data_IF_914553623540
#
_entry.id   IF_914553623540
#
_cell.length_a   1.000
_cell.length_b   1.000
_cell.length_c   1.000
_cell.angle_alpha   90.00
_cell.angle_beta   90.00
_cell.angle_gamma   90.00
#
_symmetry.space_group_name_H-M   'P 1'
#
loop_
_entity.id
_entity.type
_entity.pdbx_description
1 polymer ?
#
# COMPACT_ATOMS: atom_id res chain seq x y z
N UNK A 1 -14.63 -13.97 -2.74
CA UNK A 1 -12.79 -14.69 -3.20
C UNK A 1 -12.39 -14.20 -3.43
N UNK A 2 -11.20 -13.77 -3.36
CA UNK A 2 -10.06 -12.74 -2.98
C UNK A 2 -9.36 -12.53 -4.52
N UNK A 3 -9.71 -11.30 -4.94
CA UNK A 3 -9.26 -11.36 -6.49
C UNK A 3 -7.63 -10.28 -6.28
N UNK A 4 -6.73 -10.64 -6.79
CA UNK A 4 -5.57 -9.94 -6.19
C UNK A 4 -5.07 -9.47 -8.27
N UNK A 5 -4.13 -8.33 -8.14
CA UNK A 5 -3.69 -7.74 -9.20
C UNK A 5 -2.17 -7.89 -9.34
N UNK A 6 -1.02 -8.10 -10.07
CA UNK A 6 -0.03 -6.93 -9.77
C UNK A 6 -0.12 -5.48 -10.24
N UNK A 7 0.57 -4.53 -10.33
CA UNK A 7 0.36 -3.34 -10.17
C UNK A 7 1.78 -2.50 -10.57
N UNK A 8 1.97 -1.41 -11.20
CA UNK A 8 3.07 -0.51 -10.92
C UNK A 8 3.00 0.59 -9.81
N UNK A 9 4.18 -0.02 -9.43
CA UNK A 9 4.32 0.90 -8.05
C UNK A 9 4.75 2.03 -8.18
N UNK A 10 4.43 3.74 -7.55
CA UNK A 10 4.90 4.38 -7.56
C UNK A 10 6.25 4.54 -6.18
N UNK A 11 7.34 4.36 -6.78
CA UNK A 11 8.35 4.35 -5.39
C UNK A 11 9.72 5.06 -5.81
N UNK A 12 10.13 6.00 -4.47
CA UNK A 12 11.04 6.67 -4.47
C UNK A 12 12.26 6.15 -4.81
N UNK A 13 12.93 7.01 -5.92
CA UNK A 13 14.03 6.64 -6.81
C UNK A 13 15.12 7.37 -5.53
N UNK A 14 15.96 5.44 -5.06
CA UNK A 14 17.17 5.75 -4.07
C UNK A 14 18.09 6.24 -4.37
N UNK A 15 18.47 6.84 -5.63
CA UNK A 15 19.51 7.41 -6.01
C UNK A 15 19.20 9.03 -5.63
N UNK A 16 18.09 9.14 -5.60
CA UNK A 16 17.83 10.55 -5.18
C UNK A 16 17.64 11.28 -3.67
N UNK A 17 17.04 10.37 -3.20
CA UNK A 17 16.81 10.27 -1.36
C UNK A 17 17.09 9.26 -1.07
N UNK A 18 17.72 9.80 0.18
CA UNK A 18 18.17 8.61 1.75
C UNK A 18 16.33 7.92 2.13
N UNK A 19 16.48 6.37 2.03
CA UNK A 19 15.15 6.13 2.09
C UNK A 19 15.11 6.20 3.34
N UNK A 20 15.68 5.94 4.57
CA UNK A 20 15.73 6.40 5.83
C UNK A 20 14.70 7.43 6.40
N UNK A 21 15.04 8.63 5.68
CA UNK A 21 14.61 10.24 5.49
C UNK A 21 13.26 10.35 5.11
N UNK A 22 12.92 9.65 4.28
CA UNK A 22 11.31 9.63 3.60
C UNK A 22 10.40 8.65 4.15
N UNK A 23 10.71 7.63 4.81
CA UNK A 23 9.27 6.67 4.85
C UNK A 23 9.29 7.27 6.84
N UNK A 24 7.66 6.65 6.67
CA UNK A 24 6.72 7.22 8.13
C UNK A 24 6.29 6.07 8.31
N UNK A 25 6.15 6.22 10.15
CA UNK A 25 5.07 5.11 10.52
C UNK A 25 3.76 5.82 9.92
N UNK A 26 2.32 4.77 10.19
CA UNK A 26 1.34 4.73 9.79
C UNK A 26 0.90 6.07 10.27
N UNK A 27 -0.28 7.34 9.38
CA UNK A 27 -0.60 8.33 9.87
C UNK A 27 -1.35 8.09 11.11
N UNK A 28 -1.97 7.52 11.76
CA UNK A 28 -3.01 7.00 12.91
C UNK A 28 -1.76 6.70 13.95
N UNK A 29 -0.43 6.40 14.11
CA UNK A 29 0.35 6.47 15.03
C UNK A 29 1.67 7.78 14.92
N UNK A 30 1.34 8.63 14.33
CA UNK A 30 1.90 9.75 14.27
C UNK A 30 1.54 10.73 15.00
N UNK A 31 2.51 11.13 16.13
CA UNK A 31 2.15 11.86 17.14
C UNK A 31 2.95 13.23 16.68
N UNK A 32 2.37 14.41 17.06
CA UNK A 32 2.93 15.63 16.87
C UNK A 32 4.51 15.76 16.50
N UNK A 33 4.87 15.57 17.55
CA UNK A 33 6.53 15.30 17.72
C UNK A 33 7.14 14.97 16.86
N UNK A 34 6.49 13.45 16.44
CA UNK A 34 6.94 12.99 15.36
C UNK A 34 6.93 13.25 13.92
N UNK A 35 5.52 13.57 13.57
CA UNK A 35 5.39 14.62 12.43
C UNK A 35 6.47 16.33 11.75
N UNK A 36 7.10 16.72 13.36
CA UNK A 36 7.80 17.66 13.61
C UNK A 36 9.24 17.18 12.92
N UNK A 37 9.66 15.80 13.67
CA UNK A 37 10.83 14.54 13.03
C UNK A 37 10.81 14.35 11.75
N UNK A 38 10.06 14.08 11.29
CA UNK A 38 9.58 13.59 10.13
C UNK A 38 9.70 14.85 8.43
N UNK A 39 9.08 15.91 9.04
CA UNK A 39 9.08 17.41 8.58
C UNK A 39 10.67 18.18 8.24
N UNK A 40 11.59 17.55 9.93
CA UNK A 40 13.35 18.06 9.31
C UNK A 40 13.92 17.33 8.73
N UNK A 41 13.45 15.75 8.62
CA UNK A 41 14.08 14.76 8.33
C UNK A 41 14.60 14.88 6.81
N UNK A 42 13.47 15.29 6.33
CA UNK A 42 13.94 14.84 4.25
C UNK A 42 12.83 16.30 4.00
N UNK A 43 13.16 17.00 3.11
CA UNK A 43 11.82 17.53 2.08
C UNK A 43 11.09 16.86 1.28
N UNK A 44 11.39 15.34 1.15
CA UNK A 44 11.00 14.54 0.70
C UNK A 44 10.66 13.75 1.42
N UNK A 45 10.11 13.49 2.73
CA UNK A 45 9.54 12.63 3.66
C UNK A 45 7.92 12.46 3.44
N UNK A 46 7.47 11.17 3.08
CA UNK A 46 6.00 10.97 2.94
C UNK A 46 4.81 12.21 3.83
N UNK A 47 5.19 12.01 5.21
CA UNK A 47 4.35 13.21 5.62
C UNK A 47 3.78 14.13 5.49
N UNK A 48 4.46 14.92 4.02
CA UNK A 48 3.92 16.00 3.80
C UNK A 48 2.97 15.77 2.72
N UNK A 49 2.71 14.11 2.61
CA UNK A 49 1.69 13.83 1.40
C UNK A 49 0.38 13.17 2.76
N UNK A 50 1.27 12.03 3.43
CA UNK A 50 -0.26 11.71 4.48
C UNK A 50 -0.36 11.92 5.17
N UNK A 51 0.11 13.07 6.07
CA UNK A 51 -0.23 13.86 7.05
C UNK A 51 0.09 15.00 7.21
N UNK A 52 -0.33 15.99 6.08
CA UNK A 52 0.28 17.26 6.10
C UNK A 52 -0.41 17.91 7.45
N UNK A 53 1.02 19.30 7.60
CA UNK A 53 0.36 20.42 8.35
C UNK A 53 -0.51 20.92 8.19
N UNK A 54 -2.08 21.76 8.64
CA UNK A 54 -2.94 22.11 8.63
C UNK A 54 -2.26 23.54 9.01
N UNK A 55 -3.05 24.75 8.20
CA UNK A 55 -2.40 26.34 8.48
C UNK A 55 -3.53 26.98 8.78
N UNK A 56 -3.62 28.26 9.26
CA UNK A 56 -4.55 28.98 10.05
C UNK A 56 -5.61 29.43 8.74
N UNK A 57 -4.87 29.93 7.47
CA UNK A 57 -5.60 30.20 6.48
C UNK A 57 -5.68 28.93 5.20
N UNK A 58 -6.08 27.77 5.75
CA UNK A 58 -6.51 27.25 4.55
C UNK A 58 -8.34 27.31 4.60
N UNK A 59 -8.70 27.04 3.02
CA UNK A 59 -9.67 27.08 3.12
C UNK A 59 -10.22 25.78 1.92
N UNK A 60 -11.57 26.07 1.15
CA UNK A 60 -11.78 24.94 -0.18
C UNK A 60 -10.76 24.45 -0.92
N UNK A 61 -10.12 25.73 -1.45
CA UNK A 61 -9.12 25.61 -2.73
C UNK A 61 -7.82 25.44 -1.91
N UNK A 62 -7.51 25.66 -1.00
CA UNK A 62 -5.75 25.98 -0.37
C UNK A 62 -5.80 24.88 0.78
N UNK A 63 -5.93 23.91 0.62
CA UNK A 63 -5.87 23.23 2.10
C UNK A 63 -4.61 22.19 2.00
N UNK A 64 -4.60 21.32 3.13
CA UNK A 64 -3.53 20.23 3.43
C UNK A 64 -3.70 19.44 2.52
N UNK A 65 -4.98 18.68 1.79
CA UNK A 65 -5.03 17.78 0.91
C UNK A 65 -4.50 18.62 -0.36
N UNK A 66 -4.96 19.39 -1.07
CA UNK A 66 -4.44 20.31 -2.59
C UNK A 66 -3.04 20.21 -2.39
N UNK A 67 -2.38 20.65 -1.12
CA UNK A 67 -0.66 20.82 -0.98
C UNK A 67 -0.53 19.15 -1.06
N UNK A 68 -0.88 18.18 -0.93
CA UNK A 68 -0.48 17.00 -0.73
C UNK A 68 -0.68 16.55 -2.59
N UNK A 69 -1.61 16.88 -2.62
CA UNK A 69 -1.77 16.35 -4.60
C UNK A 69 -0.52 17.14 -5.28
N UNK A 70 -0.54 18.55 -4.89
CA UNK A 70 0.36 19.36 -5.60
C UNK A 70 1.59 18.38 -5.23
N UNK A 71 2.12 18.22 -3.97
CA UNK A 71 3.62 17.31 -3.27
C UNK A 71 3.58 16.61 -4.49
N UNK A 72 2.90 15.35 -4.58
CA UNK A 72 2.88 14.20 -5.36
C UNK A 72 2.84 14.58 -6.77
N UNK A 73 2.82 15.50 -7.03
CA UNK A 73 2.68 15.95 -8.62
C UNK A 73 4.39 16.39 -8.76
N UNK A 74 4.65 17.63 -8.17
CA UNK A 74 5.81 17.74 -7.92
C UNK A 74 7.17 16.52 -7.73
N UNK A 75 7.03 15.84 -6.74
CA UNK A 75 7.70 14.44 -6.69
C UNK A 75 8.19 13.69 -7.60
N UNK A 76 7.07 13.44 -8.77
CA UNK A 76 6.91 12.86 -9.74
C UNK A 76 7.59 13.78 -10.87
N UNK A 77 7.15 14.92 -11.36
CA UNK A 77 7.79 15.69 -11.66
C UNK A 77 8.99 15.74 -12.05
N UNK A 78 9.99 15.66 -10.72
CA UNK A 78 11.06 15.86 -10.02
C UNK A 78 12.02 14.71 -10.30
N UNK A 79 10.96 13.28 -10.61
CA UNK A 79 11.20 12.37 -10.55
C UNK A 79 12.25 11.25 -9.29
N UNK A 80 11.73 12.24 -7.81
CA UNK A 80 12.10 11.58 -6.98
C UNK A 80 10.94 10.20 -6.39
N UNK A 81 10.11 10.48 -7.25
CA UNK A 81 9.18 9.38 -7.36
C UNK A 81 8.97 9.05 -8.86
N UNK A 82 9.60 7.50 -8.94
CA UNK A 82 9.13 7.04 -10.23
C UNK A 82 8.06 5.80 -10.72
N UNK A 83 7.63 5.95 -11.12
CA UNK A 83 6.51 4.53 -11.32
C UNK A 83 7.16 3.16 -11.66
N UNK A 84 7.17 2.21 -11.70
CA UNK A 84 7.71 1.31 -12.21
C UNK A 84 7.27 0.68 -13.87
N UNK A 85 8.31 0.21 -14.34
CA UNK A 85 8.04 -0.34 -15.99
C UNK A 85 7.30 -0.77 -16.21
N UNK A 86 6.93 -1.84 -14.88
CA UNK A 86 5.96 -2.70 -15.59
C UNK A 86 5.23 -3.52 -14.74
N UNK A 87 4.41 -4.01 -14.48
CA UNK A 87 2.97 -4.79 -12.89
C UNK A 87 3.59 -6.25 -12.61
N UNK A 88 3.94 -5.74 -11.38
CA UNK A 88 4.66 -6.76 -9.87
C UNK A 88 3.78 -7.09 -8.84
N UNK A 89 4.02 -8.44 -8.22
CA UNK A 89 3.94 -8.24 -6.91
C UNK A 89 4.96 -7.94 -6.06
N UNK A 90 4.83 -7.44 -5.12
CA UNK A 90 6.21 -7.43 -4.05
C UNK A 90 6.07 -8.00 -2.85
N UNK A 91 7.18 -9.08 -3.04
CA UNK A 91 7.62 -9.51 -1.82
C UNK A 91 8.49 -8.62 -0.55
N UNK A 92 7.50 -9.20 0.85
CA UNK A 92 7.82 -8.28 1.80
C UNK A 92 7.96 -9.00 2.96
N UNK A 93 9.20 -8.23 3.74
CA UNK A 93 9.92 -9.46 5.04
C UNK A 93 10.00 -8.27 5.89
N UNK A 94 9.61 -8.17 7.13
CA UNK A 94 9.92 -7.62 8.78
C UNK A 94 10.45 -8.50 9.79
N UNK A 95 11.82 -8.22 9.41
CA UNK A 95 12.91 -8.88 10.56
C UNK A 95 12.69 -7.65 12.29
N UNK A 96 12.12 -8.65 13.45
CA UNK A 96 11.86 -7.78 14.36
C UNK A 96 12.21 -8.93 15.55
N UNK A 97 12.87 -7.88 16.79
CA UNK A 97 12.63 -8.46 18.04
C UNK A 97 11.03 -8.46 18.98
N UNK A 98 11.03 -9.67 19.64
CA UNK A 98 9.84 -9.70 19.94
C UNK A 98 9.47 -9.06 20.88
N UNK A 99 8.92 -7.83 21.46
CA UNK A 99 8.60 -7.32 22.95
C UNK A 99 8.78 -8.09 23.84
N UNK A 100 9.73 -7.83 25.01
CA UNK A 100 9.95 -8.17 26.25
C UNK A 100 11.08 -9.04 26.18
N UNK A 101 11.38 -9.71 25.01
CA UNK A 101 12.41 -10.80 24.72
C UNK A 101 13.84 -10.97 23.74
N UNK A 102 14.80 -11.67 23.78
CA UNK A 102 15.79 -11.99 23.02
C UNK A 102 14.91 -12.40 21.46
N UNK A 103 14.27 -12.74 21.59
CA UNK A 103 13.79 -13.72 20.28
C UNK A 103 13.76 -12.52 19.07
N UNK A 104 14.14 -12.85 17.80
CA UNK A 104 13.87 -12.72 16.36
C UNK A 104 13.07 -13.28 16.03
N UNK A 105 12.24 -12.71 15.24
CA UNK A 105 11.31 -12.98 13.85
C UNK A 105 11.49 -12.52 12.76
N UNK A 106 10.89 -13.20 11.59
CA UNK A 106 10.78 -12.73 10.42
C UNK A 106 9.15 -12.91 10.32
N UNK A 107 8.75 -11.68 9.61
CA UNK A 107 7.32 -11.97 9.55
C UNK A 107 7.05 -11.83 7.25
N UNK A 108 6.91 -12.58 7.15
CA UNK A 108 7.15 -12.57 5.31
C UNK A 108 5.47 -12.52 4.68
N UNK A 109 5.05 -11.69 3.95
CA UNK A 109 4.09 -11.26 3.05
C UNK A 109 4.09 -11.03 1.70
N UNK A 110 3.15 -10.33 0.50
CA UNK A 110 3.44 -9.71 -0.07
C UNK A 110 2.87 -8.38 -0.54
N UNK A 111 3.12 -7.41 -1.06
CA UNK A 111 2.24 -6.41 -1.57
C UNK A 111 1.34 -6.63 -3.19
N UNK A 112 0.24 -6.31 -3.21
CA UNK A 112 -0.66 -6.72 -4.83
C UNK A 112 -1.76 -5.56 -4.32
N UNK A 113 -2.33 -5.10 -5.76
CA UNK A 113 -3.89 -4.75 -5.58
C UNK A 113 -4.63 -5.72 -5.04
N UNK A 114 -5.76 -5.41 -4.27
CA UNK A 114 -7.02 -6.41 -4.21
C UNK A 114 -8.38 -5.93 -4.57
N UNK A 115 -9.38 -6.77 -5.26
CA UNK A 115 -10.13 -6.48 -5.71
C UNK A 115 -11.22 -6.00 -4.26
N UNK A 116 -11.90 -4.65 -4.47
CA UNK A 116 -12.76 -4.33 -2.81
C UNK A 116 -13.94 -5.17 -3.23
N UNK A 117 -14.29 -5.83 -2.24
CA UNK A 117 -16.11 -6.54 -1.85
C UNK A 117 -16.39 -5.82 -0.93
N UNK A 118 -17.89 -5.72 -1.00
CA UNK A 118 -18.20 -5.62 0.77
C UNK A 118 -18.42 -6.40 1.69
N UNK A 119 -18.70 -6.53 3.06
CA UNK A 119 -18.26 -7.19 3.76
C UNK A 119 -19.55 -8.85 3.88
N UNK A 120 -20.36 -8.02 3.13
CA UNK A 120 -21.43 -9.08 2.86
C UNK A 120 -21.47 -10.28 1.79
N UNK A 121 -20.37 -9.31 0.89
CA UNK A 121 -19.80 -10.69 -0.17
C UNK A 121 -19.10 -12.02 0.21
N UNK A 122 -18.74 -11.99 2.08
CA UNK A 122 -17.67 -11.98 2.87
C UNK A 122 -16.35 -12.74 2.09
N UNK A 123 -15.85 -12.25 1.60
CA UNK A 123 -14.35 -12.29 1.15
C UNK A 123 -13.45 -11.93 1.89
N UNK A 124 -13.81 -10.28 2.19
CA UNK A 124 -12.74 -9.59 3.07
C UNK A 124 -13.84 -9.23 4.58
N UNK A 125 -12.94 -9.77 5.87
CA UNK A 125 -13.52 -9.90 7.26
C UNK A 125 -12.97 -8.77 7.67
N UNK A 126 -13.72 -8.11 9.08
CA UNK A 126 -13.37 -7.15 9.79
C UNK A 126 -13.47 -7.58 11.35
N UNK A 127 -12.54 -7.25 12.27
CA UNK A 127 -13.14 -7.27 13.45
C UNK A 127 -12.78 -6.10 14.31
N UNK A 128 -13.28 -4.66 13.83
CA UNK A 128 -13.40 -3.66 15.08
C UNK A 128 -14.19 -2.59 13.69
N UNK A 129 -15.22 -1.92 14.47
CA UNK A 129 -15.79 -0.53 13.73
C UNK A 129 -15.06 0.18 13.79
N UNK A 130 -14.93 1.01 12.50
CA UNK A 130 -14.45 2.64 12.17
C UNK A 130 -15.41 3.57 12.65
N UNK A 131 -14.23 4.56 13.03
CA UNK A 131 -14.99 5.64 13.33
C UNK A 131 -15.22 6.82 12.23
N UNK A 132 -16.07 7.78 11.98
CA UNK A 132 -16.69 8.70 10.69
C UNK A 132 -15.41 9.37 10.51
N UNK A 133 -14.77 10.19 11.09
CA UNK A 133 -14.34 11.41 11.17
C UNK A 133 -12.77 11.24 10.42
N UNK A 134 -12.42 9.79 10.44
CA UNK A 134 -10.68 9.07 9.94
C UNK A 134 -11.29 8.87 8.75
N UNK A 135 -12.36 8.66 8.55
CA UNK A 135 -12.96 8.49 6.69
C UNK A 135 -12.71 9.46 6.08
N UNK A 136 -13.51 10.39 6.55
CA UNK A 136 -13.85 11.65 5.60
C UNK A 136 -12.70 12.46 5.18
N UNK A 137 -11.35 12.45 6.24
CA UNK A 137 -10.07 13.13 6.01
C UNK A 137 -9.36 11.96 5.44
N UNK A 138 -9.43 10.32 5.54
CA UNK A 138 -8.52 10.28 4.37
C UNK A 138 -9.31 10.01 3.01
N UNK A 139 -10.42 10.30 2.57
CA UNK A 139 -11.40 10.01 1.69
C UNK A 139 -11.24 11.60 1.10
N UNK A 140 -11.00 12.50 1.64
CA UNK A 140 -10.68 13.93 1.05
C UNK A 140 -9.06 13.42 0.34
N UNK A 141 -7.74 13.37 1.48
CA UNK A 141 -6.87 12.96 0.76
C UNK A 141 -7.00 12.10 -0.22
N UNK A 142 -7.48 11.10 -0.56
CA UNK A 142 -7.53 10.00 -1.72
C UNK A 142 -8.02 10.59 -2.58
N UNK A 143 -8.94 11.13 -2.75
CA UNK A 143 -9.64 12.34 -3.74
C UNK A 143 -9.02 13.24 -4.37
N UNK A 144 -8.22 13.93 -3.49
CA UNK A 144 -6.99 15.04 -3.91
C UNK A 144 -5.49 14.17 -4.38
N UNK A 145 -5.19 12.93 -4.07
CA UNK A 145 -4.23 12.77 -4.47
C UNK A 145 -4.27 11.63 -5.61
N UNK A 146 -5.59 11.14 -5.57
CA UNK A 146 -5.69 9.43 -6.92
C UNK A 146 -4.24 8.78 -6.03
N UNK A 147 -3.69 8.74 -5.44
CA UNK A 147 -2.85 8.23 -4.81
C UNK A 147 -3.12 7.26 -3.47
N UNK A 148 -2.70 5.58 -3.65
CA UNK A 148 -2.92 4.82 -2.21
C UNK A 148 -1.34 5.04 -1.81
N UNK A 149 -1.13 5.72 -0.50
CA UNK A 149 -0.03 6.20 0.28
C UNK A 149 0.38 5.12 1.31
N UNK A 150 -0.90 4.33 1.56
CA UNK A 150 -0.82 3.63 2.83
C UNK A 150 -1.26 2.24 2.64
N UNK A 151 -0.42 1.03 2.82
CA UNK A 151 -0.88 -0.41 2.83
C UNK A 151 -2.05 -0.51 3.61
N UNK A 152 -3.20 -1.68 3.24
CA UNK A 152 -4.26 -2.02 3.94
C UNK A 152 -3.46 -3.71 4.28
N UNK A 153 -3.12 -3.89 5.94
CA UNK A 153 -2.52 -5.18 5.98
C UNK A 153 -3.81 -6.65 6.46
N UNK A 154 -3.43 -7.45 5.42
CA UNK A 154 -4.54 -8.30 5.94
C UNK A 154 -3.78 -10.05 5.64
N UNK A 155 -4.48 -10.61 6.62
CA UNK A 155 -4.07 -12.00 6.83
C UNK A 155 -4.98 -13.04 6.01
N UNK A 156 -4.29 -14.09 5.79
CA UNK A 156 -5.02 -15.21 4.75
C UNK A 156 -4.83 -16.78 5.85
N UNK A 157 -5.36 -17.67 5.17
CA UNK A 157 -4.91 -19.04 5.78
C UNK A 157 -4.27 -19.51 4.54
N UNK A 158 -2.96 -20.25 4.70
CA UNK A 158 -2.61 -20.63 3.84
C UNK A 158 -1.94 -21.69 4.52
N UNK A 159 -1.70 -22.72 5.17
CA UNK A 159 -1.34 -23.75 6.18
C UNK A 159 0.30 -24.94 5.43
N UNK A 160 -0.35 -24.88 3.83
CA UNK A 160 1.08 -24.96 2.85
C UNK A 160 2.15 -24.59 2.90
N UNK A 161 2.04 -22.74 2.61
CA UNK A 161 2.77 -21.67 2.81
C UNK A 161 3.14 -21.89 1.12
N UNK A 162 2.06 -21.94 0.26
CA UNK A 162 1.84 -21.94 -0.72
C UNK A 162 2.34 -20.57 -1.57
N UNK A 163 1.96 -19.95 -1.49
CA UNK A 163 2.09 -18.23 -1.10
C UNK A 163 3.11 -17.78 -1.45
N UNK A 164 3.65 -17.82 -0.06
CA UNK A 164 5.11 -17.72 0.61
C UNK A 164 6.20 -18.67 -0.21
N UNK A 165 5.92 -19.89 -1.00
CA UNK A 165 7.25 -20.23 -1.12
C UNK A 165 7.40 -19.85 -3.10
N UNK A 166 6.09 -19.94 -3.15
CA UNK A 166 6.06 -19.03 -4.90
C UNK A 166 7.14 -17.68 -4.57
N UNK A 167 6.53 -17.17 -4.04
CA UNK A 167 7.69 -15.66 -3.36
C UNK A 167 9.33 -15.44 -3.55
N UNK A 168 9.29 -16.13 -1.90
CA UNK A 168 10.18 -16.42 -1.47
C UNK A 168 11.25 -17.83 -1.59
N UNK A 169 10.42 -18.65 -2.26
CA UNK A 169 11.05 -19.78 -2.45
C UNK A 169 12.69 -20.20 -3.55
N UNK A 170 13.24 -20.67 -3.87
CA UNK A 170 13.65 -21.31 -4.62
C UNK A 170 13.85 -21.42 -6.60
N UNK A 171 12.81 -21.50 -6.51
CA UNK A 171 12.14 -21.69 -7.98
C UNK A 171 11.84 -20.18 -8.42
N UNK A 172 11.97 -18.85 -7.59
CA UNK A 172 11.89 -17.69 -7.69
C UNK A 172 13.45 -16.86 -7.44
N UNK A 173 14.01 -17.06 -8.87
CA UNK A 173 15.32 -16.56 -8.60
C UNK A 173 15.31 -14.58 -7.81
N UNK A 174 14.47 -14.11 -8.36
CA UNK A 174 14.45 -12.70 -7.31
C UNK A 174 14.84 -12.82 -6.29
N UNK A 175 13.93 -14.14 -4.83
CA UNK A 175 14.59 -14.13 -4.29
C UNK A 175 15.88 -14.51 -3.46
N UNK A 176 16.47 -14.96 -4.29
CA UNK A 176 17.78 -15.45 -4.27
C UNK A 176 19.00 -14.19 -4.49
N UNK A 177 18.06 -13.16 -4.83
CA UNK A 177 19.12 -11.69 -4.91
C UNK A 177 18.65 -10.68 -3.60
N UNK A 178 19.55 -9.65 -3.75
CA UNK A 178 19.49 -9.02 -2.86
C UNK A 178 18.18 -8.01 -2.83
N UNK A 179 17.77 -7.90 -2.01
CA UNK A 179 16.51 -6.98 -1.64
C UNK A 179 16.28 -5.70 -2.78
N UNK A 180 15.25 -5.56 -3.39
CA UNK A 180 15.53 -4.23 -4.44
C UNK A 180 15.34 -3.22 -3.58
N UNK A 181 14.74 -2.96 -1.69
CA UNK A 181 14.79 -2.05 -1.03
C UNK A 181 14.99 -2.75 0.35
N UNK A 182 16.02 -1.93 0.94
CA UNK A 182 16.34 -2.42 2.44
C UNK A 182 16.25 -1.16 3.54
N UNK A 183 15.55 -1.48 4.45
CA UNK A 183 15.76 -0.08 5.43
C UNK A 183 15.25 -0.55 6.91
N UNK A 184 15.86 0.43 7.72
CA UNK A 184 16.04 0.06 9.34
C UNK A 184 15.13 0.96 9.56
N UNK A 185 13.66 1.01 10.26
CA UNK A 185 13.23 2.11 11.39
C UNK A 185 13.19 2.08 12.29
N UNK A 186 12.66 3.61 12.98
CA UNK A 186 13.01 4.14 13.96
C UNK A 186 12.89 3.07 15.10
N UNK A 187 11.99 1.56 14.96
CA UNK A 187 11.95 0.68 15.94
C UNK A 187 12.67 -0.48 15.82
N UNK A 188 14.05 -0.33 15.22
CA UNK A 188 14.94 -1.42 14.72
C UNK A 188 14.41 -2.48 14.11
N UNK A 189 13.14 -2.26 13.40
CA UNK A 189 12.61 -3.00 12.38
C UNK A 189 13.57 -3.31 11.28
N UNK A 190 13.79 -4.49 10.16
CA UNK A 190 14.14 -4.65 9.26
C UNK A 190 13.14 -4.96 8.54
N UNK A 191 13.02 -3.83 7.55
CA UNK A 191 11.55 -4.17 6.35
C UNK A 191 12.63 -4.25 4.73
N UNK A 192 12.46 -5.55 4.11
CA UNK A 192 12.92 -5.75 3.01
C UNK A 192 11.81 -6.38 1.94
N UNK A 193 12.21 -6.06 0.75
CA UNK A 193 10.77 -5.76 -0.72
C UNK A 193 11.63 -6.42 -1.83
N UNK A 194 11.53 -7.30 -2.46
CA UNK A 194 11.20 -8.07 -3.59
C UNK A 194 10.41 -7.86 -4.45
N UNK A 195 11.19 -7.28 -5.69
CA UNK A 195 10.12 -7.05 -7.26
C UNK A 195 10.07 -8.11 -8.08
N UNK A 196 8.52 -8.83 -7.69
CA UNK A 196 8.12 -10.46 -8.42
C UNK A 196 7.57 -9.57 -10.24
N UNK A 197 8.36 -10.18 -11.13
CA UNK A 197 7.40 -9.70 -12.41
C UNK A 197 7.54 -10.65 -13.13
N UNK A 198 8.08 -11.79 -13.03
CA UNK A 198 7.84 -13.39 -14.13
C UNK A 198 6.16 -13.15 -13.99
N UNK A 199 5.74 -13.22 -14.95
CA UNK A 199 4.38 -13.62 -15.34
C UNK A 199 3.70 -14.76 -14.77
N UNK A 200 4.84 -16.15 -14.54
CA UNK A 200 4.39 -17.41 -14.35
C UNK A 200 4.01 -17.36 -13.11
N UNK A 201 5.13 -17.03 -12.02
CA UNK A 201 5.18 -16.82 -10.99
C UNK A 201 4.06 -16.70 -10.16
N UNK A 202 4.09 -14.64 -11.12
CA UNK A 202 2.93 -14.43 -10.45
C UNK A 202 1.53 -14.81 -10.73
N UNK A 203 0.82 -15.16 -11.76
CA UNK A 203 -0.13 -16.49 -11.84
C UNK A 203 0.06 -17.52 -11.23
N UNK A 204 0.69 -17.56 -10.05
CA UNK A 204 0.67 -19.14 -9.36
C UNK A 204 0.36 -18.14 -8.30
N UNK A 205 0.81 -17.01 -7.78
CA UNK A 205 0.30 -16.52 -6.90
C UNK A 205 -0.82 -16.15 -6.69
N UNK A 206 -1.59 -15.29 -7.74
CA UNK A 206 -3.39 -15.02 -8.15
C UNK A 206 -3.98 -16.12 -7.70
N UNK A 207 -3.46 -17.77 -8.64
CA UNK A 207 -4.54 -18.85 -8.40
C UNK A 207 -4.65 -19.39 -7.39
N UNK A 208 -3.58 -19.10 -6.17
CA UNK A 208 -3.51 -19.49 -5.00
C UNK A 208 -3.95 -18.74 -4.08
N UNK A 209 -4.22 -17.29 -4.47
CA UNK A 209 -5.07 -16.40 -3.55
C UNK A 209 -6.49 -16.47 -4.02
N UNK A 210 -7.21 -17.04 -4.96
CA UNK A 210 -8.57 -17.49 -5.58
C UNK A 210 -9.50 -18.04 -5.05
N UNK A 211 -9.06 -18.58 -4.05
CA UNK A 211 -10.23 -19.28 -3.03
C UNK A 211 -9.99 -18.97 -1.71
N UNK A 212 -9.25 -18.07 -1.25
CA UNK A 212 -8.63 -17.65 -0.10
C UNK A 212 -9.96 -16.10 0.59
N UNK A 213 -9.71 -16.35 1.68
CA UNK A 213 -10.48 -14.90 2.25
C UNK A 213 -9.87 -14.38 3.07
N UNK A 214 -10.06 -12.93 3.28
CA UNK A 214 -8.93 -12.23 3.71
C UNK A 214 -9.09 -11.59 5.20
N UNK A 215 -8.84 -11.32 6.10
CA UNK A 215 -8.84 -10.82 7.19
C UNK A 215 -8.19 -9.55 7.18
N UNK A 216 -9.07 -8.09 7.70
CA UNK A 216 -7.93 -7.00 7.63
C UNK A 216 -7.66 -7.04 9.36
N UNK A 217 -6.28 -7.12 9.05
CA UNK A 217 -5.76 -6.81 10.66
C UNK A 217 -4.42 -5.69 11.33
N UNK A 218 -4.76 -4.62 9.81
CA UNK A 218 -4.78 -3.24 10.48
C UNK A 218 -5.00 -2.22 9.23
N UNK A 219 -5.48 -1.43 9.25
CA UNK A 219 -6.21 -0.53 8.16
C UNK A 219 -7.82 -0.18 7.76
N UNK A 220 -8.56 -0.50 8.70
CA UNK A 220 -10.14 -0.61 7.76
C UNK A 220 -10.61 0.52 7.32
N UNK A 221 -10.17 1.44 8.26
CA UNK A 221 -10.80 3.00 7.76
C UNK A 221 -10.33 3.39 6.55
N UNK A 222 -8.94 2.94 6.31
CA UNK A 222 -8.41 2.55 4.92
C UNK A 222 -9.23 1.94 3.74
N UNK A 223 -9.65 0.47 4.19
CA UNK A 223 -10.32 -0.16 3.37
C UNK A 223 -11.65 0.70 3.00
N UNK A 224 -12.37 0.81 4.49
CA UNK A 224 -13.53 1.62 3.93
C UNK A 224 -13.85 2.74 3.08
N UNK A 225 -12.68 3.60 3.58
CA UNK A 225 -12.45 4.91 2.39
C UNK A 225 -12.35 4.36 1.03
N UNK A 226 -11.53 3.44 0.45
CA UNK A 226 -11.19 3.01 -0.89
C UNK A 226 -13.03 2.04 -1.45
N UNK A 227 -13.39 1.68 -0.51
CA UNK A 227 -14.45 1.33 -1.00
C UNK A 227 -15.68 2.32 -1.20
N UNK A 228 -16.07 3.31 -0.12
CA UNK A 228 -16.43 4.90 -0.54
C UNK A 228 -15.67 5.30 -1.55
N UNK A 229 -14.81 5.87 -1.89
CA UNK A 229 -14.49 6.06 -3.06
C UNK A 229 -14.28 5.06 -4.83
N UNK A 230 -14.76 4.30 -4.47
CA UNK A 230 -14.54 3.14 -5.85
C UNK A 230 -16.31 3.35 -5.76
N UNK A 231 -17.00 3.79 -4.94
CA UNK A 231 -18.34 3.88 -5.43
C UNK A 231 -18.95 5.15 -5.89
N UNK A 232 -18.18 6.43 -5.38
CA UNK A 232 -18.34 7.33 -6.06
C UNK A 232 -17.77 7.41 -7.38
N UNK A 233 -16.91 6.64 -7.51
CA UNK A 233 -15.71 7.08 -8.77
C UNK A 233 -16.89 6.03 -9.83
N UNK A 234 -17.53 5.42 -9.58
CA UNK A 234 -18.07 4.02 -10.38
C UNK A 234 -19.77 4.88 -10.46
N UNK A 235 -20.32 5.75 -9.52
CA UNK A 235 -21.40 6.72 -10.09
C UNK A 235 -20.75 7.70 -11.31
N UNK A 236 -19.49 8.42 -10.91
CA UNK A 236 -19.53 9.47 -11.27
C UNK A 236 -18.90 9.29 -13.13
N UNK A 237 -18.47 7.99 -13.08
CA UNK A 237 -18.10 7.42 -14.92
C UNK A 237 -19.59 6.43 -15.41
N UNK A 238 -21.02 6.08 -14.15
CA UNK A 238 -21.75 5.28 -15.15
C UNK A 238 -21.48 4.45 -15.23
N UNK A 239 -20.45 3.51 -14.57
CA UNK A 239 -20.15 2.02 -13.97
C UNK A 239 -20.54 1.62 -13.29
N UNK A 240 -20.68 0.13 -13.48
CA UNK A 240 -21.09 -0.87 -12.16
C UNK A 240 -20.10 -0.64 -11.50
N UNK A 241 -19.86 -0.94 -10.16
CA UNK A 241 -18.65 -0.90 -8.88
C UNK A 241 -17.99 -2.25 -9.13
N UNK A 242 -18.52 -3.37 -9.38
CA UNK A 242 -17.58 -4.71 -9.19
C UNK A 242 -18.00 -5.25 -11.12
N UNK A 243 -17.58 -4.16 -12.03
CA UNK A 243 -17.57 -4.25 -13.25
C UNK A 243 -16.11 -5.41 -13.39
N UNK A 244 -16.44 -6.44 -13.86
CA UNK A 244 -15.53 -7.25 -14.27
C UNK A 244 -14.12 -6.81 -14.49
N UNK A 245 -12.39 -7.18 -14.25
CA UNK A 245 -11.22 -6.58 -14.60
C UNK A 245 -10.96 -6.91 -15.95
N UNK A 246 -10.44 -5.79 -16.63
CA UNK A 246 -9.49 -6.11 -18.50
C UNK A 246 -8.63 -6.56 -17.74
N UNK A 247 -8.05 -7.16 -18.74
CA UNK A 247 -6.51 -7.11 -18.50
C UNK A 247 -5.92 -6.06 -19.38
N UNK A 248 -4.70 -5.91 -18.54
CA UNK A 248 -3.68 -4.84 -19.40
C UNK A 248 -2.30 -5.81 -19.62
N UNK A 249 -1.75 -5.83 -20.79
CA UNK A 249 -0.85 -6.51 -21.27
C UNK A 249 -0.82 -8.25 -20.93
N UNK A 250 -1.95 -8.90 -21.03
CA UNK A 250 -2.25 -10.06 -21.01
C UNK A 250 -2.39 -10.52 -19.33
N UNK A 251 -2.41 -9.25 -18.39
CA UNK A 251 -2.40 -9.64 -16.85
C UNK A 251 -3.86 -8.80 -16.67
N UNK A 252 -4.59 -9.60 -15.51
CA UNK A 252 -5.64 -8.82 -15.03
C UNK A 252 -5.21 -7.22 -14.32
N UNK A 253 -5.77 -6.44 -14.81
CA UNK A 253 -6.39 -4.89 -14.51
C UNK A 253 -7.50 -5.16 -13.54
N UNK A 254 -7.17 -3.64 -13.25
CA UNK A 254 -8.10 -3.30 -11.97
C UNK A 254 -9.47 -2.95 -12.50
N UNK A 255 -10.57 -2.86 -11.95
CA UNK A 255 -12.05 -2.60 -12.89
C UNK A 255 -11.61 -0.99 -12.75
N UNK A 256 -11.00 -0.39 -12.60
CA UNK A 256 -10.83 1.13 -12.64
C UNK A 256 -9.64 1.60 -12.89
N UNK A 257 -9.40 1.52 -14.24
CA UNK A 257 -7.73 2.20 -14.72
C UNK A 257 -7.76 3.71 -14.35
N UNK A 258 -6.96 3.74 -13.71
CA UNK A 258 -6.37 5.01 -13.77
C UNK A 258 -4.74 5.20 -13.52
#
# INVERSE_FOLDING_TARGET
MARLYPFRALRYDPARVNMTDVVTQPYDKITPAMQESYYQASPYNLIRIILGKHKPKDNDAENVYTRAAATLADWRSEGILKEESEPALYGYSQTYKVPGTEEVRERRGFIGLAQLSDYEDQVVYRHEQTFPKHKSDRLALFKATRAYCEQIYMLYSDPTFTAEKIIFGAGNEEAGKAPDLEITDEYEVLHRLWKLTDPALIQKVLTTMDDKKLIIADGHHRYETSTTYMFERAAELGIAPNAAPKTIDGLPAPAFPE
#
